data_IF_804495746810
#
_entry.id   IF_804495746810
#
_cell.length_a   1.000
_cell.length_b   1.000
_cell.length_c   1.000
_cell.angle_alpha   90.00
_cell.angle_beta   90.00
_cell.angle_gamma   90.00
#
_symmetry.space_group_name_H-M   'P 1'
#
loop_
_entity.id
_entity.type
_entity.pdbx_description
1 polymer ?
#
# COMPACT_ATOMS: atom_id res chain seq x y z
N UNK A 1 -14.59 -0.43 9.41
CA UNK A 1 -14.81 -0.01 8.52
C UNK A 1 -14.71 1.29 8.37
N UNK A 2 -14.97 2.19 8.78
CA UNK A 2 -14.75 3.83 8.66
C UNK A 2 -13.33 4.29 9.41
N UNK A 3 -12.78 3.22 10.26
CA UNK A 3 -11.38 3.34 11.40
C UNK A 3 -10.44 3.20 10.23
N UNK A 4 -10.81 1.51 9.40
CA UNK A 4 -9.61 1.16 8.48
C UNK A 4 -9.61 1.67 7.43
N UNK A 5 -10.59 2.58 6.63
CA UNK A 5 -10.18 3.59 5.31
C UNK A 5 -10.13 4.80 6.25
N UNK A 6 -10.40 5.51 7.26
CA UNK A 6 -10.01 6.89 7.40
C UNK A 6 -8.51 6.89 8.11
N UNK A 7 -7.89 5.95 8.51
CA UNK A 7 -6.63 5.59 8.98
C UNK A 7 -5.76 5.25 7.73
N UNK A 8 -6.01 4.05 6.57
CA UNK A 8 -5.36 3.72 5.67
C UNK A 8 -5.28 5.69 4.73
N UNK A 9 -6.48 5.93 4.56
CA UNK A 9 -6.42 7.33 3.91
C UNK A 9 -5.36 8.29 4.19
N UNK A 10 -5.65 8.55 5.63
CA UNK A 10 -4.52 9.48 6.50
C UNK A 10 -2.84 9.35 6.28
N UNK A 11 -2.78 7.71 6.61
CA UNK A 11 -1.82 7.11 6.00
C UNK A 11 -1.14 7.35 4.91
N UNK A 12 -1.85 6.93 4.13
CA UNK A 12 -1.43 7.25 2.60
C UNK A 12 -0.83 8.77 2.08
N UNK A 13 -1.53 9.69 2.64
CA UNK A 13 -1.67 11.21 2.71
C UNK A 13 0.09 11.29 2.92
N UNK A 14 -0.54 10.95 4.38
CA UNK A 14 1.58 11.24 5.16
C UNK A 14 2.59 10.56 4.52
N UNK A 15 2.31 9.36 4.44
CA UNK A 15 3.27 8.26 3.89
C UNK A 15 3.74 8.97 2.38
N UNK A 16 3.05 9.61 1.27
CA UNK A 16 2.61 9.64 0.17
C UNK A 16 3.69 11.01 0.37
N UNK A 17 3.63 12.15 1.18
CA UNK A 17 4.43 13.35 1.28
C UNK A 17 5.75 12.54 1.76
N UNK A 18 5.77 11.84 3.27
CA UNK A 18 7.39 11.44 3.81
C UNK A 18 8.01 10.80 2.65
N UNK A 19 7.44 9.60 2.06
CA UNK A 19 8.12 9.00 1.43
C UNK A 19 8.65 9.53 -0.27
N UNK A 20 7.76 10.13 -0.78
CA UNK A 20 8.41 11.03 -2.33
C UNK A 20 9.63 12.25 -1.02
N UNK A 21 9.07 12.98 -0.15
CA UNK A 21 10.23 14.24 0.16
C UNK A 21 11.96 13.18 0.50
N UNK A 22 11.40 11.87 1.30
CA UNK A 22 12.84 11.19 1.49
C UNK A 22 13.47 10.62 0.30
N UNK A 23 12.70 10.39 -0.82
CA UNK A 23 12.92 9.83 -2.31
C UNK A 23 13.90 10.83 -3.07
N UNK A 24 13.47 12.60 -2.96
CA UNK A 24 13.87 13.42 -3.52
C UNK A 24 14.68 14.31 -2.74
N UNK A 25 14.86 14.25 -1.41
CA UNK A 25 15.68 14.92 -0.52
C UNK A 25 17.25 14.69 -0.79
N UNK A 26 17.74 15.32 0.19
CA UNK A 26 19.43 15.09 0.05
C UNK A 26 19.24 13.76 1.05
N UNK A 27 20.93 13.45 0.77
CA UNK A 27 21.20 11.95 1.61
C UNK A 27 21.07 12.00 3.42
N UNK A 28 21.00 12.76 4.26
CA UNK A 28 21.20 13.32 5.27
C UNK A 28 19.52 13.24 5.64
N UNK A 29 18.83 14.05 4.80
CA UNK A 29 17.23 14.17 4.99
C UNK A 29 16.18 12.92 4.87
N UNK A 30 17.11 12.27 4.09
CA UNK A 30 16.35 10.71 3.52
C UNK A 30 16.68 9.87 4.74
N UNK A 31 18.06 9.83 5.32
CA UNK A 31 18.33 8.82 6.65
C UNK A 31 17.75 9.36 7.59
N UNK A 32 17.71 10.83 7.88
CA UNK A 32 16.63 11.59 8.79
C UNK A 32 15.33 10.90 9.29
N UNK A 33 14.76 11.19 8.14
CA UNK A 33 12.94 10.72 7.65
C UNK A 33 13.57 9.16 8.46
N UNK A 34 14.06 8.24 7.55
CA UNK A 34 14.18 6.67 7.58
C UNK A 34 14.30 6.56 9.41
N UNK A 35 15.39 6.96 9.67
CA UNK A 35 15.82 6.99 11.16
C UNK A 35 14.51 7.46 12.53
N UNK A 36 14.08 8.46 11.79
CA UNK A 36 12.48 8.42 12.71
C UNK A 36 11.73 7.33 12.87
N UNK A 37 11.27 6.86 11.58
CA UNK A 37 10.45 6.07 11.51
C UNK A 37 10.83 4.62 11.57
N UNK A 38 12.33 4.33 11.75
CA UNK A 38 12.68 2.82 12.04
C UNK A 38 12.34 3.11 13.65
N UNK A 39 12.62 4.10 14.71
CA UNK A 39 12.29 4.21 15.87
C UNK A 39 10.94 3.94 16.18
N UNK A 40 10.03 4.35 15.40
CA UNK A 40 8.64 4.28 15.59
C UNK A 40 8.14 2.86 15.59
N UNK A 41 8.82 1.99 14.62
CA UNK A 41 8.68 0.82 13.97
C UNK A 41 9.34 -0.62 14.98
N UNK A 42 10.20 0.26 16.42
CA UNK A 42 10.85 -0.89 16.86
C UNK A 42 9.80 -1.11 18.37
N UNK A 43 8.73 -0.22 18.38
CA UNK A 43 8.11 -0.59 19.28
C UNK A 43 6.45 -1.51 18.58
N UNK A 44 6.22 -2.62 19.83
CA UNK A 44 5.01 -3.33 19.34
C UNK A 44 3.95 -2.79 19.13
N UNK A 45 3.48 -2.48 17.93
CA UNK A 45 2.17 -1.94 17.94
C UNK A 45 1.02 -1.24 17.81
N UNK A 46 0.68 -3.01 18.84
CA UNK A 46 -0.32 -2.63 19.54
C UNK A 46 -0.41 -2.20 21.16
N UNK A 47 0.84 -2.49 21.24
CA UNK A 47 1.24 -1.76 23.19
C UNK A 47 1.25 -0.66 22.32
N UNK A 48 1.86 0.10 21.65
CA UNK A 48 2.01 1.62 21.43
C UNK A 48 0.43 2.20 21.48
N UNK A 49 -0.36 1.56 20.63
CA UNK A 49 -1.25 2.02 20.28
C UNK A 49 -2.19 2.00 21.55
N UNK A 50 -1.93 1.05 22.39
CA UNK A 50 -3.10 1.17 23.43
C UNK A 50 -2.59 1.87 24.37
N UNK A 51 -1.12 2.43 24.59
CA UNK A 51 -0.43 3.62 25.10
C UNK A 51 -1.47 4.92 24.34
N UNK A 52 -1.33 5.19 23.27
CA UNK A 52 -2.14 6.26 22.59
C UNK A 52 -3.25 6.77 22.84
N UNK A 53 -3.71 5.62 22.61
CA UNK A 53 -5.05 5.63 23.04
C UNK A 53 -5.36 5.86 25.10
N UNK A 54 -5.10 5.21 25.33
CA UNK A 54 -5.45 5.72 26.76
C UNK A 54 -4.45 6.97 27.12
N UNK A 55 -3.76 7.60 26.12
CA UNK A 55 -3.73 9.12 26.92
C UNK A 55 -4.36 10.05 26.63
N UNK A 56 -4.96 9.80 24.80
CA UNK A 56 -5.24 10.68 24.03
C UNK A 56 -6.72 10.66 24.32
N UNK A 57 -7.34 9.29 24.59
CA UNK A 57 -9.03 8.92 24.22
C UNK A 57 -9.14 8.35 23.32
N UNK A 58 -10.18 7.36 24.14
CA UNK A 58 -10.78 5.84 23.30
C UNK A 58 -12.31 6.67 22.21
N UNK A 59 -11.74 7.70 21.48
CA UNK A 59 -12.97 8.22 20.42
C UNK A 59 -12.16 7.64 18.98
N UNK A 60 -13.39 8.07 18.06
CA UNK A 60 -12.95 7.87 16.60
C UNK A 60 -11.73 8.44 16.25
N UNK A 61 -11.55 9.50 15.76
CA UNK A 61 -10.54 10.26 15.57
C UNK A 61 -9.13 9.67 15.95
N UNK A 62 -8.94 9.55 17.05
CA UNK A 62 -7.67 8.96 17.71
C UNK A 62 -7.56 7.39 17.71
N UNK A 63 -8.29 6.94 17.25
CA UNK A 63 -7.97 5.45 16.72
C UNK A 63 -7.79 5.56 14.96
N UNK A 64 -8.28 6.51 14.65
CA UNK A 64 -7.90 6.89 13.24
C UNK A 64 -6.59 7.62 13.51
N UNK A 65 -6.23 8.39 13.86
CA UNK A 65 -4.88 8.82 13.80
C UNK A 65 -3.56 7.97 14.40
N UNK A 66 -4.28 6.77 15.49
CA UNK A 66 -3.32 6.18 16.03
C UNK A 66 -2.77 5.41 15.12
N UNK A 67 -4.08 4.54 14.45
CA UNK A 67 -3.37 3.05 13.78
C UNK A 67 -2.68 4.12 12.35
N UNK A 68 -3.34 5.26 11.49
CA UNK A 68 -2.75 5.82 10.66
C UNK A 68 -1.01 6.09 10.93
N UNK A 69 -0.52 6.15 12.24
CA UNK A 69 0.71 6.61 12.44
C UNK A 69 1.65 5.40 12.57
N UNK A 70 0.76 4.81 12.79
CA UNK A 70 1.71 3.24 13.06
C UNK A 70 1.56 3.04 11.59
N UNK A 71 1.48 2.49 10.84
CA UNK A 71 1.01 2.51 9.12
C UNK A 71 1.44 3.76 8.25
N UNK A 72 2.33 4.85 8.46
CA UNK A 72 2.85 5.94 8.00
C UNK A 72 4.08 5.31 7.63
N UNK A 73 4.81 4.57 8.35
CA UNK A 73 6.21 4.38 8.30
C UNK A 73 6.10 3.49 7.21
N UNK A 74 5.19 2.02 7.33
CA UNK A 74 5.26 1.06 5.80
C UNK A 74 4.84 1.74 4.33
N UNK A 75 4.15 2.86 4.24
CA UNK A 75 3.71 3.36 3.27
C UNK A 75 4.63 4.48 3.00
N UNK A 76 5.47 5.42 4.00
CA UNK A 76 6.69 5.82 3.60
C UNK A 76 7.80 5.15 2.94
N UNK A 77 7.94 3.91 3.25
CA UNK A 77 8.74 3.07 2.73
C UNK A 77 8.60 2.39 1.20
N UNK A 78 7.29 2.31 1.14
CA UNK A 78 6.84 1.90 -0.46
C UNK A 78 6.74 2.35 -0.97
N UNK A 79 6.26 4.22 -0.49
CA UNK A 79 6.50 5.13 -1.57
C UNK A 79 7.65 5.76 -2.14
N UNK A 80 8.69 5.64 -1.06
CA UNK A 80 10.23 5.93 -0.90
C UNK A 80 10.81 5.14 -2.42
N UNK A 81 10.48 3.95 -2.14
CA UNK A 81 11.00 2.82 -2.86
C UNK A 81 10.59 2.55 -4.89
N UNK A 82 8.92 2.82 -4.90
CA UNK A 82 8.72 3.41 -5.84
C UNK A 82 8.85 4.64 -6.59
N UNK A 83 9.16 5.58 -6.02
CA UNK A 83 9.37 7.18 -6.45
C UNK A 83 10.97 6.69 -6.50
N UNK A 84 11.51 6.19 -6.25
CA UNK A 84 13.00 5.90 -6.43
C UNK A 84 13.29 5.22 -7.59
N UNK A 85 12.22 4.27 -8.28
CA UNK A 85 12.65 3.68 -9.16
C UNK A 85 12.13 4.01 -10.33
N UNK A 86 11.44 4.93 -9.79
CA UNK A 86 10.39 5.94 -11.60
C UNK A 86 11.29 6.79 -11.86
N UNK A 87 12.71 7.30 -10.73
CA UNK A 87 13.85 7.97 -11.11
C UNK A 87 14.63 7.62 -11.82
N UNK A 88 14.79 6.14 -11.92
CA UNK A 88 15.64 5.43 -12.88
C UNK A 88 15.30 5.39 -14.53
N UNK A 89 14.04 5.83 -14.80
CA UNK A 89 13.27 5.70 -15.99
C UNK A 89 13.45 6.37 -17.09
N UNK A 90 13.93 6.18 -18.46
CA UNK A 90 14.60 6.70 -19.06
C UNK A 90 13.12 7.80 -19.48
N UNK A 91 12.36 7.96 -19.18
CA UNK A 91 11.56 9.44 -19.18
C UNK A 91 11.76 10.45 -18.49
N UNK A 92 12.31 9.92 -16.99
CA UNK A 92 12.81 10.92 -16.17
C UNK A 92 14.06 11.28 -16.42
N UNK A 93 15.07 10.75 -17.27
CA UNK A 93 16.28 10.91 -18.02
C UNK A 93 15.57 12.26 -19.19
N UNK A 94 14.97 11.58 -19.59
CA UNK A 94 14.48 12.71 -21.06
C UNK A 94 14.09 13.98 -20.70
N UNK A 95 13.12 14.24 -19.47
CA UNK A 95 12.83 15.35 -18.97
C UNK A 95 13.89 16.21 -18.37
N UNK A 96 14.92 15.41 -17.27
CA UNK A 96 16.07 15.89 -17.38
C UNK A 96 16.51 16.69 -18.19
N UNK A 97 16.93 16.68 -19.52
CA UNK A 97 17.97 16.58 -20.86
C UNK A 97 17.13 17.65 -20.92
N UNK A 98 15.31 18.38 -21.45
CA UNK A 98 14.90 19.27 -21.49
C UNK A 98 14.91 19.83 -20.24
N UNK A 99 15.33 20.05 -19.48
CA UNK A 99 15.65 21.22 -18.65
C UNK A 99 14.37 20.85 -17.51
N UNK A 100 13.47 20.06 -17.03
CA UNK A 100 12.59 20.19 -16.49
C UNK A 100 12.50 20.48 -15.12
N UNK A 101 11.90 20.85 -14.06
CA UNK A 101 12.15 21.19 -12.43
C UNK A 101 12.16 19.79 -12.19
N UNK A 102 12.93 19.25 -10.68
CA UNK A 102 12.58 18.43 -9.55
C UNK A 102 11.05 18.00 -9.97
N UNK A 103 10.89 19.02 -8.98
CA UNK A 103 9.29 19.33 -8.53
C UNK A 103 8.39 18.77 -9.76
N UNK A 104 7.87 19.43 -10.95
CA UNK A 104 7.63 19.37 -11.86
C UNK A 104 7.56 17.75 -12.45
N UNK A 105 8.54 17.30 -12.68
CA UNK A 105 8.77 15.55 -13.03
C UNK A 105 7.98 14.65 -11.78
N UNK A 106 8.76 15.24 -10.69
CA UNK A 106 7.68 14.37 -9.11
C UNK A 106 6.41 14.17 -9.59
N UNK A 107 5.60 15.53 -9.68
CA UNK A 107 4.31 15.48 -9.12
C UNK A 107 3.25 15.09 -10.20
N UNK A 108 4.36 15.55 -12.02
CA UNK A 108 3.42 15.62 -13.03
C UNK A 108 3.67 13.66 -14.00
N UNK A 109 4.86 13.48 -13.59
CA UNK A 109 5.12 11.70 -13.83
C UNK A 109 5.50 11.12 -13.19
N UNK A 110 6.05 11.11 -12.45
CA UNK A 110 6.64 10.11 -10.96
C UNK A 110 5.27 9.81 -10.24
N UNK A 111 4.36 11.13 -9.49
CA UNK A 111 3.65 10.60 -8.54
C UNK A 111 2.14 9.48 -9.33
N UNK A 112 2.29 9.56 -10.70
CA UNK A 112 0.92 9.32 -11.30
C UNK A 112 1.22 8.01 -11.48
N UNK A 113 2.55 7.85 -12.12
CA UNK A 113 3.39 5.99 -12.42
C UNK A 113 2.96 5.54 -10.98
N UNK A 114 3.40 6.01 -9.73
CA UNK A 114 3.73 5.69 -8.61
C UNK A 114 1.89 5.00 -7.97
N UNK A 115 1.14 5.86 -8.44
CA UNK A 115 -0.47 5.78 -7.92
C UNK A 115 -0.80 4.30 -7.59
N UNK A 116 -0.73 3.38 -8.84
CA UNK A 116 -0.94 1.98 -8.93
C UNK A 116 -0.52 1.44 -7.62
N UNK A 117 0.88 0.98 -8.05
CA UNK A 117 1.47 0.06 -6.52
C UNK A 117 1.41 0.66 -5.46
N UNK A 118 0.80 2.07 -5.43
CA UNK A 118 0.26 2.81 -4.05
C UNK A 118 -1.15 2.32 -3.29
N UNK A 119 -1.69 2.22 -4.50
CA UNK A 119 -3.22 1.77 -4.17
C UNK A 119 -3.78 0.38 -4.17
N UNK A 120 -2.98 -0.63 -4.17
CA UNK A 120 -3.15 -1.41 -4.28
C UNK A 120 -2.21 -1.76 -2.91
N UNK A 121 -1.09 -1.55 -2.70
CA UNK A 121 -0.95 -1.41 -1.00
C UNK A 121 -2.02 -1.26 -0.11
N UNK A 122 -2.55 0.42 -0.63
CA UNK A 122 -3.52 0.75 0.49
C UNK A 122 -4.52 0.33 0.81
N UNK A 123 -4.98 -0.99 -0.13
CA UNK A 123 -5.91 -1.63 -0.04
C UNK A 123 -5.81 -2.74 0.92
N UNK A 124 -4.95 -3.40 0.58
CA UNK A 124 -3.63 -4.41 1.87
C UNK A 124 -3.80 -3.40 3.06
N UNK A 125 -3.77 -2.54 3.40
CA UNK A 125 -3.54 -1.70 4.82
C UNK A 125 -4.78 -1.74 5.05
N UNK A 126 -5.68 -1.66 4.33
CA UNK A 126 -7.63 -1.46 5.18
C UNK A 126 -7.36 -2.56 5.74
N UNK A 127 -7.53 -3.76 4.42
CA UNK A 127 -7.40 -5.21 5.67
C UNK A 127 -7.01 -4.98 6.81
N UNK A 128 -5.68 -4.89 6.47
CA UNK A 128 -4.79 -4.87 7.93
C UNK A 128 -5.58 -4.03 9.15
N UNK A 129 -5.89 -2.96 8.43
CA UNK A 129 -6.59 -1.85 10.02
C UNK A 129 -7.62 -2.37 10.45
N UNK A 130 -8.49 -3.10 9.69
CA UNK A 130 -9.67 -3.37 10.07
C UNK A 130 -9.50 -4.63 11.35
N UNK A 131 -8.46 -5.29 11.08
CA UNK A 131 -8.26 -6.43 11.95
C UNK A 131 -7.57 -5.84 12.92
N UNK A 132 -6.41 -4.47 13.22
CA UNK A 132 -5.65 -4.03 14.30
C UNK A 132 -6.67 -3.29 15.06
N UNK A 133 -7.71 -3.04 14.52
CA UNK A 133 -9.06 -2.12 15.24
C UNK A 133 -10.07 -2.90 16.09
N UNK A 134 -9.87 -4.09 15.61
CA UNK A 134 -10.44 -5.52 16.24
C UNK A 134 -10.31 -6.54 17.27
N UNK A 135 -8.73 -6.20 17.09
CA UNK A 135 -7.53 -6.30 18.23
C UNK A 135 -7.94 -5.49 19.35
N UNK A 136 -7.46 -4.10 19.11
CA UNK A 136 -7.30 -3.10 19.86
C UNK A 136 -8.53 -3.34 20.53
N UNK A 137 -9.74 -3.17 20.18
CA UNK A 137 -11.07 -3.31 20.82
C UNK A 137 -10.70 -4.22 21.69
N UNK A 138 -10.57 -5.44 20.96
CA UNK A 138 -10.77 -6.39 21.83
C UNK A 138 -9.90 -6.64 23.02
N UNK A 139 -8.57 -6.09 23.21
CA UNK A 139 -8.34 -6.03 24.65
C UNK A 139 -8.73 -4.72 25.31
N UNK A 140 -9.64 -4.31 24.88
CA UNK A 140 -10.70 -3.08 25.31
C UNK A 140 -9.88 -1.64 25.55
N UNK A 141 -8.81 -1.66 24.74
CA UNK A 141 -8.39 -0.54 23.90
C UNK A 141 -8.93 0.52 22.59
N UNK A 142 -9.80 -0.49 22.39
CA UNK A 142 -10.94 0.23 21.17
C UNK A 142 -11.77 1.38 21.69
N UNK A 143 -12.29 1.48 20.49
CA UNK A 143 -14.01 2.78 20.35
C UNK A 143 -14.42 2.27 21.94
N UNK A 144 -15.18 2.80 22.46
CA UNK A 144 -15.93 3.19 23.52
C UNK A 144 -17.75 2.72 23.10
N UNK A 145 -18.32 1.84 23.84
CA UNK A 145 -19.79 1.87 23.94
C UNK A 145 -20.52 2.89 24.14
N UNK A 146 -21.42 3.54 23.42
CA UNK A 146 -22.21 2.49 22.42
C UNK A 146 -21.98 2.41 20.97
N UNK A 147 -20.55 2.85 20.60
CA UNK A 147 -20.19 2.72 19.32
C UNK A 147 -19.92 1.51 18.78
N UNK A 148 -20.16 0.99 17.53
CA UNK A 148 -20.96 -0.35 16.73
C UNK A 148 -19.18 -0.71 16.76
N UNK A 149 -18.47 -1.59 16.75
CA UNK A 149 -17.44 -2.28 16.57
C UNK A 149 -17.42 -3.62 16.45
N UNK A 150 -16.87 -4.62 15.37
CA UNK A 150 -16.88 -6.34 15.30
C UNK A 150 -15.50 -6.36 16.94
N UNK A 151 -14.87 -5.62 16.94
CA UNK A 151 -13.86 -6.37 17.91
C UNK A 151 -14.74 -5.97 19.52
N UNK A 152 -15.79 -5.01 19.62
CA UNK A 152 -16.15 -4.98 21.20
C UNK A 152 -17.12 -5.94 21.22
N UNK A 153 -17.90 -6.30 20.19
CA UNK A 153 -18.75 -7.82 20.25
C UNK A 153 -17.65 -8.56 20.63
N UNK A 154 -16.81 -9.03 20.20
CA UNK A 154 -16.20 -10.23 20.44
C UNK A 154 -15.03 -9.94 21.90
N UNK A 155 -15.14 -8.92 21.79
CA UNK A 155 -14.51 -8.54 23.51
C UNK A 155 -15.68 -9.02 24.46
N UNK A 156 -17.18 -8.48 24.10
CA UNK A 156 -17.90 -9.16 24.60
C UNK A 156 -18.73 -10.64 24.75
N UNK A 157 -18.46 -11.55 23.37
CA UNK A 157 -18.17 -12.64 23.05
C UNK A 157 -17.32 -13.64 24.01
N UNK A 158 -16.02 -13.16 24.20
CA UNK A 158 -15.28 -13.72 25.16
C UNK A 158 -15.90 -13.78 26.81
N UNK A 159 -16.75 -13.21 27.00
CA UNK A 159 -17.13 -13.00 28.56
C UNK A 159 -18.38 -13.91 28.57
N UNK A 160 -19.06 -14.23 27.33
CA UNK A 160 -20.34 -15.44 27.61
C UNK A 160 -20.17 -16.68 26.82
N UNK A 161 -19.08 -17.05 26.22
CA UNK A 161 -18.93 -17.83 25.62
C UNK A 161 -18.80 -19.16 26.27
N UNK A 162 -18.37 -19.18 27.76
CA UNK A 162 -17.95 -20.28 28.72
C UNK A 162 -19.39 -21.00 28.95
N UNK A 163 -20.40 -19.49 29.05
CA UNK A 163 -21.49 -19.89 29.24
C UNK A 163 -22.57 -20.55 28.31
N UNK A 164 -21.87 -21.03 27.37
CA UNK A 164 -22.67 -21.01 25.59
C UNK A 164 -22.76 -20.47 24.50
N UNK A 165 -22.70 -19.33 25.02
CA UNK A 165 -22.80 -18.13 23.94
C UNK A 165 -21.64 -17.86 22.53
N UNK A 166 -21.66 -18.96 21.97
CA UNK A 166 -20.43 -19.18 21.01
C UNK A 166 -20.92 -18.09 19.75
N UNK A 167 -21.72 -17.97 19.99
CA UNK A 167 -22.41 -17.11 18.27
C UNK A 167 -21.83 -15.58 18.78
N UNK A 168 -21.68 -15.21 19.91
CA UNK A 168 -21.15 -13.21 20.05
C UNK A 168 -19.74 -13.69 19.69
N UNK A 169 -19.00 -14.41 19.58
CA UNK A 169 -17.91 -14.34 19.25
C UNK A 169 -17.63 -14.94 17.23
N UNK A 170 -18.53 -15.90 16.85
CA UNK A 170 -18.17 -16.60 15.96
C UNK A 170 -18.75 -15.72 14.55
N UNK A 171 -20.22 -14.80 14.64
CA UNK A 171 -20.48 -14.05 13.54
C UNK A 171 -19.81 -12.82 13.35
N UNK A 172 -19.34 -12.37 14.42
CA UNK A 172 -18.50 -10.86 14.58
C UNK A 172 -16.57 -11.08 13.65
N UNK A 173 -15.97 -12.50 14.50
CA UNK A 173 -15.20 -13.27 13.15
C UNK A 173 -15.15 -13.55 12.02
N UNK A 174 -16.64 -14.33 11.50
CA UNK A 174 -16.57 -14.59 10.25
C UNK A 174 -16.97 -13.56 9.59
N UNK A 175 -17.54 -12.65 10.32
CA UNK A 175 -17.77 -11.18 9.21
C UNK A 175 -16.41 -10.37 9.02
N UNK A 176 -15.41 -10.27 9.64
CA UNK A 176 -14.08 -10.08 9.56
C UNK A 176 -13.57 -10.63 8.59
N UNK A 177 -13.31 -11.90 8.92
CA UNK A 177 -12.89 -12.77 7.45
C UNK A 177 -13.10 -12.90 6.51
N UNK A 178 -14.47 -12.73 5.98
CA UNK A 178 -14.80 -12.48 5.11
C UNK A 178 -15.00 -10.75 4.18
N UNK A 179 -14.65 -10.09 4.99
CA UNK A 179 -13.96 -8.36 4.63
C UNK A 179 -12.91 -8.41 4.26
N UNK A 180 -11.87 -9.04 5.24
CA UNK A 180 -10.59 -9.24 5.15
C UNK A 180 -10.12 -9.62 3.75
N UNK A 181 -11.04 -11.00 3.64
CA UNK A 181 -10.82 -11.98 2.50
C UNK A 181 -10.97 -10.81 1.03
N UNK A 182 -12.24 -10.28 1.21
CA UNK A 182 -12.67 -9.79 0.17
C UNK A 182 -12.04 -8.72 -0.54
N UNK A 183 -11.33 -7.78 0.58
CA UNK A 183 -10.42 -6.46 0.03
C UNK A 183 -8.79 -7.47 0.03
N UNK A 184 -8.46 -8.61 0.56
CA UNK A 184 -7.12 -8.93 -0.36
C UNK A 184 -7.69 -9.64 -1.96
N UNK A 185 -8.40 -9.84 -2.19
CA UNK A 185 -8.96 -10.16 -3.60
C UNK A 185 -9.01 -9.17 -3.98
N UNK A 186 -9.26 -8.31 -3.61
CA UNK A 186 -9.44 -7.08 -4.46
C UNK A 186 -8.47 -6.48 -5.27
N UNK A 187 -7.38 -6.29 -3.90
CA UNK A 187 -5.97 -6.08 -4.16
C UNK A 187 -5.52 -6.75 -5.33
N UNK A 188 -5.14 -8.09 -4.85
CA UNK A 188 -4.91 -9.16 -6.15
C UNK A 188 -5.47 -9.01 -7.31
N UNK A 189 -6.77 -8.85 -7.46
CA UNK A 189 -7.16 -8.21 -8.66
C UNK A 189 -6.70 -6.88 -9.08
N UNK A 190 -6.62 -5.56 -8.24
CA UNK A 190 -6.27 -4.55 -8.87
C UNK A 190 -4.83 -4.83 -9.14
N UNK A 191 -3.74 -5.57 -8.73
CA UNK A 191 -2.64 -5.55 -9.42
C UNK A 191 -2.23 -6.83 -10.59
N UNK A 192 -3.56 -7.60 -11.05
CA UNK A 192 -3.62 -8.36 -12.19
C UNK A 192 -4.06 -7.27 -13.37
N UNK A 193 -4.83 -6.82 -13.18
CA UNK A 193 -5.50 -5.70 -13.78
C UNK A 193 -4.48 -4.56 -14.50
N UNK A 194 -3.62 -4.22 -13.31
CA UNK A 194 -2.76 -3.08 -13.56
C UNK A 194 -1.18 -3.78 -14.23
N UNK A 195 -1.04 -4.81 -13.77
CA UNK A 195 0.60 -5.65 -14.44
C UNK A 195 0.27 -6.52 -15.96
N UNK A 196 -1.39 -6.43 -15.68
CA UNK A 196 -1.62 -6.64 -17.73
C UNK A 196 -1.04 -5.98 -18.72
N UNK A 197 0.20 -6.94 -19.53
CA UNK A 197 0.48 -5.88 -20.61
C UNK A 197 -0.58 -5.36 -21.39
N UNK A 198 -0.30 -4.27 -21.20
CA UNK A 198 -1.10 -3.38 -22.55
C UNK A 198 -0.65 -4.47 -23.91
N UNK A 199 -0.70 -4.78 -24.20
CA UNK A 199 -0.98 -5.77 -25.85
C UNK A 199 -1.15 -4.51 -26.93
N UNK A 200 -0.51 -3.85 -26.88
CA UNK A 200 0.33 -3.51 -28.52
C UNK A 200 -0.09 -4.45 -29.28
N UNK A 201 -0.86 -5.08 -29.94
CA UNK A 201 -1.11 -6.18 -31.18
C UNK A 201 0.51 -5.97 -31.79
N UNK A 202 0.69 -7.07 -31.56
CA UNK A 202 2.07 -7.59 -32.10
C UNK A 202 2.11 -7.43 -33.18
N UNK A 203 3.29 -6.23 -33.78
CA UNK A 203 3.53 -5.93 -35.18
C UNK A 203 3.25 -7.34 -35.78
N UNK A 204 2.54 -7.62 -36.90
CA UNK A 204 2.52 -8.45 -37.65
C UNK A 204 3.78 -9.20 -38.22
N UNK A 205 4.46 -10.36 -37.64
CA UNK A 205 6.05 -10.03 -37.78
C UNK A 205 5.68 -10.82 -39.84
N UNK A 206 6.61 -9.73 -40.29
CA UNK A 206 6.49 -9.37 -41.85
C UNK A 206 7.40 -10.78 -41.71
N UNK A 207 7.02 -12.09 -42.12
CA UNK A 207 7.34 -13.10 -43.02
C UNK A 207 8.61 -13.02 -43.47
N UNK A 208 10.09 -12.81 -43.83
CA UNK A 208 10.96 -12.31 -44.23
C UNK A 208 10.48 -13.46 -45.66
N UNK A 209 10.68 -12.84 -46.63
CA UNK A 209 10.43 -13.94 -47.50
C UNK A 209 11.54 -14.79 -47.57
N UNK A 210 11.52 -16.43 -47.97
CA UNK A 210 12.63 -17.06 -47.80
C UNK A 210 13.88 -16.40 -48.49
N UNK A 211 14.92 -16.57 -48.17
CA UNK A 211 16.41 -15.99 -48.50
C UNK A 211 16.14 -17.21 -50.29
N UNK A 212 16.38 -16.39 -51.05
CA UNK A 212 16.85 -17.12 -52.03
C UNK A 212 18.12 -17.11 -52.64
N UNK A 213 18.81 -18.03 -52.62
CA UNK A 213 20.39 -18.00 -53.00
C UNK A 213 20.34 -17.40 -53.79
N UNK A 214 21.61 -16.32 -54.49
CA UNK A 214 21.60 -15.71 -55.94
C UNK A 214 22.78 -17.03 -56.37
N UNK A 215 21.99 -17.28 -57.33
CA UNK A 215 22.55 -18.27 -58.25
C UNK A 215 23.82 -17.77 -58.68
N UNK A 216 24.69 -18.56 -58.60
CA UNK A 216 26.46 -18.63 -59.09
C UNK A 216 26.62 -18.44 -60.55
N UNK A 217 26.17 -16.98 -61.15
CA UNK A 217 26.60 -17.03 -62.39
C UNK A 217 28.00 -17.94 -63.49
N UNK A 218 27.94 -19.11 -63.58
CA UNK A 218 28.85 -19.43 -64.12
C UNK A 218 29.71 -19.26 -65.57
N UNK A 219 30.89 -18.20 -65.06
CA UNK A 219 31.45 -17.63 -66.27
C UNK A 219 32.42 -18.95 -66.64
N UNK A 220 31.64 -19.95 -68.08
CA UNK A 220 32.56 -20.43 -68.90
C UNK A 220 33.32 -19.20 -69.25
N UNK A 221 34.91 -19.35 -69.35
CA UNK A 221 35.92 -19.27 -70.02
C UNK A 221 36.38 -20.63 -70.39
N UNK A 222 36.02 -20.48 -72.25
CA UNK A 222 36.99 -21.31 -73.19
C UNK A 222 37.99 -20.98 -73.73
#
# INVERSE_FOLDING_TARGET
>A
MLIGLGATAVAVLAGAVLGSLAATSRKLVSEGIMRVLDVVMSFPGIALAAVLVAVFGRNLPVLILTIAFLYVPQLTRVVRANVLAQYGEDYVAAERVIGAPRRYILIRHVAINCAAPIMVFATVLVADAIIFEASLSFIGAGIQDPAPSWGNVLAYGRQIVLSGGWWATFFPGLAILVTVLALNLLAEGLTDAWAAPRTAPEPLRRRRPPYRPRGDGGTRYG
#
